data_IF_481006076066
#
_entry.id   IF_481006076066
#
_cell.length_a   1.000
_cell.length_b   1.000
_cell.length_c   1.000
_cell.angle_alpha   90.00
_cell.angle_beta   90.00
_cell.angle_gamma   90.00
#
_symmetry.space_group_name_H-M   'P 1'
#
loop_
_entity.id
_entity.type
_entity.pdbx_description
1 polymer ?
#
# COMPACT_ATOMS: atom_id res chain seq x y z
N UNK A 1 7.30 -11.42 43.78
CA UNK A 1 7.56 -10.18 43.47
C UNK A 1 6.86 -10.33 41.65
N UNK A 2 5.17 -9.64 41.52
CA UNK A 2 4.30 -9.74 40.74
C UNK A 2 4.54 -9.12 39.66
N UNK A 3 4.52 -9.54 38.46
CA UNK A 3 4.86 -8.24 37.49
C UNK A 3 3.68 -7.70 36.83
N UNK A 4 3.01 -6.92 36.84
CA UNK A 4 1.61 -6.24 36.04
C UNK A 4 1.62 -6.20 34.63
N UNK A 5 1.46 -6.73 33.59
CA UNK A 5 0.62 -6.74 32.45
C UNK A 5 0.27 -4.85 32.32
N UNK A 6 0.62 -4.40 31.74
CA UNK A 6 0.54 -2.76 30.95
C UNK A 6 -0.40 -3.43 29.79
N UNK A 7 -1.60 -2.91 29.79
CA UNK A 7 -2.19 -3.12 28.75
C UNK A 7 -2.67 -1.38 27.82
N UNK A 8 -1.68 -1.30 26.70
CA UNK A 8 -1.54 -0.34 26.08
C UNK A 8 -2.60 -0.18 25.23
N UNK A 9 -3.68 0.31 25.38
CA UNK A 9 -4.66 1.05 24.26
C UNK A 9 -3.84 2.05 23.08
N UNK A 10 -4.47 1.62 21.82
CA UNK A 10 -4.12 2.44 20.89
C UNK A 10 -4.60 3.45 21.03
N UNK A 11 -4.79 4.91 20.72
CA UNK A 11 -5.31 5.98 21.08
C UNK A 11 -5.81 6.23 19.83
N UNK A 12 -7.53 6.20 20.35
CA UNK A 12 -8.39 6.75 19.42
C UNK A 12 -8.82 8.26 19.86
N UNK A 13 -8.44 10.06 18.91
CA UNK A 13 -9.22 11.00 19.67
C UNK A 13 -10.16 11.20 20.37
N UNK A 14 -10.24 12.18 21.70
CA UNK A 14 -11.43 11.80 22.61
C UNK A 14 -12.38 12.70 22.52
N UNK A 15 -13.48 12.68 22.21
CA UNK A 15 -14.71 13.09 22.39
C UNK A 15 -14.96 14.12 22.63
N UNK A 16 -13.64 15.15 23.58
CA UNK A 16 -13.90 16.36 23.97
C UNK A 16 -13.16 17.80 23.25
N UNK A 17 -12.87 17.36 22.22
CA UNK A 17 -11.63 18.47 21.75
C UNK A 17 -12.95 19.20 21.05
N UNK A 18 -13.89 18.84 20.60
CA UNK A 18 -14.65 19.87 19.72
C UNK A 18 -16.51 19.99 19.80
N UNK A 19 -16.05 21.10 21.13
CA UNK A 19 -17.72 21.44 21.39
C UNK A 19 -17.77 22.95 21.90
N UNK A 20 -16.52 23.35 21.10
CA UNK A 20 -16.68 24.70 21.31
C UNK A 20 -16.69 26.02 19.85
N UNK A 21 -17.99 25.55 18.62
CA UNK A 21 -17.11 26.70 17.89
C UNK A 21 -18.78 26.79 16.93
N UNK A 22 -19.74 26.55 17.28
CA UNK A 22 -20.95 27.08 16.57
C UNK A 22 -22.29 27.51 17.45
N UNK A 23 -22.33 29.27 16.91
CA UNK A 23 -23.51 30.00 16.90
C UNK A 23 -23.82 30.95 16.43
N UNK A 24 -24.74 30.59 15.36
CA UNK A 24 -25.54 31.45 14.88
C UNK A 24 -26.21 31.03 13.64
N UNK A 25 -27.80 31.17 13.93
CA UNK A 25 -28.93 30.75 13.16
C UNK A 25 -28.76 31.97 11.71
N UNK A 26 -29.50 31.85 10.55
CA UNK A 26 -30.06 32.58 9.64
C UNK A 26 -31.07 32.07 8.97
N UNK A 27 -32.21 32.77 8.15
CA UNK A 27 -33.52 31.72 7.94
C UNK A 27 -33.84 32.52 6.58
N UNK A 28 -34.79 32.18 5.74
CA UNK A 28 -35.47 32.38 4.80
C UNK A 28 -35.86 32.05 3.93
N UNK A 29 -36.28 31.86 2.80
CA UNK A 29 -37.72 31.53 2.53
C UNK A 29 -38.10 31.12 0.77
N UNK A 30 -39.49 30.35 1.10
CA UNK A 30 -39.82 29.84 -0.27
C UNK A 30 -40.12 29.97 -1.64
N UNK A 31 -40.74 29.17 -2.33
CA UNK A 31 -41.12 29.72 -3.49
C UNK A 31 -41.14 28.38 -4.29
N UNK A 32 -43.05 28.64 -4.69
CA UNK A 32 -43.52 27.65 -4.98
C UNK A 32 -44.42 27.27 -6.83
N UNK A 33 -44.43 26.43 -7.10
CA UNK A 33 -45.13 26.27 -8.02
C UNK A 33 -44.83 25.81 -9.79
N UNK A 34 -44.79 24.61 -10.56
CA UNK A 34 -46.21 24.39 -11.15
C UNK A 34 -45.92 22.99 -11.97
N UNK A 35 -47.16 22.16 -11.64
CA UNK A 35 -47.05 20.81 -12.94
C UNK A 35 -47.92 21.38 -13.93
N UNK A 36 -48.21 20.76 -15.11
CA UNK A 36 -49.23 20.10 -15.43
C UNK A 36 -49.00 18.82 -16.04
N UNK A 37 -49.91 17.27 -16.10
CA UNK A 37 -50.56 16.84 -17.16
C UNK A 37 -49.89 15.46 -17.44
N UNK A 38 -50.14 13.92 -16.40
CA UNK A 38 -49.90 13.06 -17.05
C UNK A 38 -50.47 12.32 -18.94
N UNK A 39 -49.10 12.52 -19.73
CA UNK A 39 -49.69 11.26 -20.87
C UNK A 39 -49.00 9.66 -20.12
N UNK A 40 -50.40 8.70 -20.41
CA UNK A 40 -50.11 7.56 -19.84
C UNK A 40 -48.83 7.10 -21.32
N UNK A 41 -47.50 7.00 -20.96
CA UNK A 41 -46.73 5.79 -21.79
C UNK A 41 -46.57 4.73 -20.86
N UNK A 42 -46.58 3.83 -21.31
CA UNK A 42 -46.05 2.08 -20.52
C UNK A 42 -45.19 2.16 -19.80
N UNK A 43 -45.15 1.67 -18.82
CA UNK A 43 -44.22 1.90 -17.54
C UNK A 43 -42.70 1.49 -17.96
N UNK A 44 -41.77 2.27 -18.97
CA UNK A 44 -40.63 1.64 -18.89
C UNK A 44 -39.65 1.73 -17.55
N UNK A 45 -40.09 2.87 -17.22
CA UNK A 45 -39.48 3.06 -15.64
C UNK A 45 -39.42 1.96 -14.57
N UNK A 46 -40.42 1.24 -14.66
CA UNK A 46 -40.84 0.04 -13.39
C UNK A 46 -39.97 -1.08 -13.97
N UNK A 47 -39.52 -1.55 -15.58
CA UNK A 47 -38.88 -2.28 -16.24
C UNK A 47 -37.53 -2.04 -16.68
N UNK A 48 -37.04 -0.73 -16.35
CA UNK A 48 -35.45 -0.27 -16.00
C UNK A 48 -35.13 -0.48 -14.90
N UNK A 49 -36.00 -0.07 -13.49
CA UNK A 49 -36.07 -0.20 -12.61
C UNK A 49 -35.62 -1.77 -11.51
N UNK A 50 -36.68 -2.62 -12.01
CA UNK A 50 -36.49 -3.51 -11.79
C UNK A 50 -35.00 -4.85 -12.29
N UNK A 51 -34.92 -4.24 -13.84
CA UNK A 51 -33.75 -4.97 -14.72
C UNK A 51 -32.48 -4.25 -13.94
N UNK A 52 -32.47 -2.86 -13.63
CA UNK A 52 -31.50 -2.78 -12.47
C UNK A 52 -31.37 -3.29 -11.30
N UNK A 53 -32.55 -3.24 -10.62
CA UNK A 53 -32.49 -3.96 -9.30
C UNK A 53 -31.65 -5.36 -9.54
N UNK A 54 -32.46 -6.27 -10.47
CA UNK A 54 -31.82 -7.69 -10.77
C UNK A 54 -30.31 -7.52 -11.17
N UNK A 55 -29.94 -6.52 -11.74
CA UNK A 55 -28.28 -6.73 -12.29
C UNK A 55 -27.86 -6.39 -11.22
N UNK A 56 -28.32 -5.02 -10.59
CA UNK A 56 -27.67 -5.37 -9.41
C UNK A 56 -27.25 -6.16 -7.99
N UNK A 57 -28.33 -6.92 -8.04
CA UNK A 57 -28.32 -8.30 -7.45
C UNK A 57 -27.40 -9.38 -7.68
N UNK A 58 -26.86 -9.52 -8.90
CA UNK A 58 -26.41 -10.42 -9.90
C UNK A 58 -24.59 -10.17 -9.80
N UNK A 59 -24.55 -9.44 -10.05
CA UNK A 59 -22.70 -8.50 -9.82
C UNK A 59 -22.55 -8.47 -8.42
N UNK A 60 -23.01 -8.27 -7.14
CA UNK A 60 -23.24 -8.39 -6.03
C UNK A 60 -22.62 -9.98 -5.49
N UNK A 61 -23.86 -10.39 -6.11
CA UNK A 61 -23.96 -11.78 -5.62
C UNK A 61 -22.25 -12.53 -6.18
N UNK A 62 -22.14 -12.48 -7.34
CA UNK A 62 -20.85 -12.69 -7.79
C UNK A 62 -19.39 -12.04 -7.11
N UNK A 63 -19.10 -10.83 -6.41
CA UNK A 63 -18.27 -10.47 -6.19
C UNK A 63 -18.33 -11.25 -4.60
N UNK A 64 -19.24 -10.74 -3.82
CA UNK A 64 -19.39 -12.16 -2.69
C UNK A 64 -18.62 -13.20 -2.89
N UNK A 65 -19.09 -13.86 -3.99
CA UNK A 65 -18.36 -15.22 -4.02
C UNK A 65 -17.27 -15.13 -4.83
N UNK A 66 -16.92 -14.08 -5.27
CA UNK A 66 -14.96 -13.79 -5.72
C UNK A 66 -14.59 -13.79 -4.35
N UNK A 67 -14.77 -12.94 -3.40
CA UNK A 67 -14.19 -12.56 -1.88
C UNK A 67 -14.39 -13.87 -1.03
N UNK A 68 -15.27 -14.63 -1.58
CA UNK A 68 -15.10 -15.93 -0.25
C UNK A 68 -14.09 -16.83 -0.65
N UNK A 69 -14.26 -16.75 -2.51
CA UNK A 69 -13.08 -17.81 -2.72
C UNK A 69 -11.53 -17.10 -2.61
N UNK A 70 -11.42 -16.02 -2.46
CA UNK A 70 -10.31 -15.33 -2.40
C UNK A 70 -9.42 -15.51 -0.53
N UNK A 71 -10.51 -14.97 0.12
CA UNK A 71 -10.46 -15.28 1.81
C UNK A 71 -10.34 -16.96 1.83
N UNK A 72 -10.64 -18.05 0.98
CA UNK A 72 -10.36 -19.63 1.25
C UNK A 72 -9.20 -19.68 0.66
N UNK A 73 -8.48 -19.33 -0.48
CA UNK A 73 -7.26 -19.44 -1.01
C UNK A 73 -6.34 -18.68 0.18
N UNK A 74 -6.55 -17.53 0.56
CA UNK A 74 -6.07 -16.70 1.43
C UNK A 74 -5.59 -17.41 2.89
N UNK A 75 -6.40 -17.57 3.53
CA UNK A 75 -6.58 -18.60 5.01
C UNK A 75 -5.76 -20.33 4.30
N UNK A 76 -6.11 -20.66 3.04
CA UNK A 76 -5.20 -22.13 3.09
C UNK A 76 -4.04 -21.70 2.77
N UNK A 77 -3.37 -20.55 2.88
CA UNK A 77 -2.18 -20.04 2.33
C UNK A 77 -1.31 -20.43 1.08
N UNK A 78 -2.63 -20.39 0.05
CA UNK A 78 -2.07 -20.31 -1.40
C UNK A 78 -1.55 -18.55 -2.24
N UNK A 79 -0.73 -18.58 -3.40
CA UNK A 79 -0.31 -17.45 -3.45
C UNK A 79 -1.64 -17.46 -4.51
N UNK A 80 -2.06 -15.62 -3.94
CA UNK A 80 -2.59 -14.85 -4.80
C UNK A 80 -2.26 -14.35 -5.80
N UNK A 81 -1.25 -14.27 -6.11
CA UNK A 81 -0.02 -13.60 -6.72
C UNK A 81 0.83 -14.57 -7.76
N UNK A 82 0.95 -14.41 -9.21
CA UNK A 82 2.18 -15.43 -9.78
C UNK A 82 3.05 -14.76 -10.54
N UNK A 83 4.21 -14.85 -10.62
CA UNK A 83 5.15 -14.42 -11.28
C UNK A 83 5.01 -14.44 -12.71
N UNK A 84 4.43 -15.40 -13.18
CA UNK A 84 4.09 -15.44 -14.61
C UNK A 84 3.01 -14.50 -15.43
N UNK A 85 2.03 -14.08 -13.93
CA UNK A 85 0.92 -12.80 -14.02
C UNK A 85 1.52 -11.83 -13.98
N UNK A 86 2.14 -11.07 -13.37
CA UNK A 86 3.05 -10.11 -13.31
C UNK A 86 4.35 -10.08 -13.82
N UNK A 87 4.80 -10.79 -14.72
CA UNK A 87 5.76 -10.50 -15.90
C UNK A 87 4.75 -10.37 -17.12
N UNK A 88 3.95 -11.16 -17.76
CA UNK A 88 2.66 -10.98 -18.85
C UNK A 88 2.67 -9.35 -18.55
N UNK A 89 2.18 -8.69 -17.32
CA UNK A 89 1.94 -7.49 -17.26
C UNK A 89 2.92 -6.71 -17.27
N UNK A 90 4.08 -6.61 -17.11
CA UNK A 90 5.03 -5.59 -17.25
C UNK A 90 5.49 -6.09 -18.67
N UNK A 91 5.24 -6.90 -19.59
CA UNK A 91 6.00 -6.77 -20.87
C UNK A 91 5.10 -6.39 -21.72
N UNK A 92 3.01 -6.23 -21.44
CA UNK A 92 2.57 -5.63 -21.99
C UNK A 92 2.38 -3.83 -21.86
N UNK A 93 2.61 -3.78 -20.38
CA UNK A 93 3.00 -2.18 -19.83
C UNK A 93 4.36 -1.79 -21.03
N UNK A 94 5.22 -2.44 -21.13
CA UNK A 94 6.23 -1.86 -21.91
C UNK A 94 6.47 -1.58 -23.10
N UNK A 95 5.64 -2.64 -24.01
CA UNK A 95 4.23 -2.03 -24.91
C UNK A 95 3.39 -1.26 -25.61
N UNK A 96 3.58 -0.26 -24.26
CA UNK A 96 2.94 1.04 -24.19
C UNK A 96 1.29 0.62 -24.23
N UNK A 97 0.77 -0.54 -24.22
CA UNK A 97 -0.70 -0.95 -24.59
C UNK A 97 -1.55 -0.11 -23.72
N UNK A 98 -2.77 -0.10 -23.81
CA UNK A 98 -3.92 1.05 -23.09
C UNK A 98 -4.86 -0.09 -22.45
N UNK A 99 -4.68 -1.09 -22.81
CA UNK A 99 -5.50 -2.55 -22.52
C UNK A 99 -5.00 -3.51 -22.19
N UNK A 100 -4.31 -3.75 -20.76
CA UNK A 100 -3.82 -4.95 -20.65
C UNK A 100 -4.59 -6.41 -20.14
N UNK A 101 -4.65 -7.47 -21.04
CA UNK A 101 -4.87 -8.87 -20.95
C UNK A 101 -4.81 -9.07 -19.45
N UNK A 102 -5.67 -10.15 -18.12
CA UNK A 102 -5.59 -9.77 -17.23
C UNK A 102 -5.96 -10.99 -16.73
N UNK A 103 -5.47 -12.49 -16.64
CA UNK A 103 -6.37 -13.36 -15.64
C UNK A 103 -6.41 -12.79 -13.93
N UNK A 104 -7.86 -12.46 -13.90
CA UNK A 104 -8.44 -11.71 -13.48
C UNK A 104 -8.41 -13.02 -11.72
N UNK A 105 -8.55 -12.89 -10.68
CA UNK A 105 -8.80 -13.47 -9.69
C UNK A 105 -9.89 -14.64 -9.32
N UNK A 106 -10.89 -14.46 -10.34
CA UNK A 106 -11.96 -15.58 -10.16
C UNK A 106 -11.32 -16.83 -11.64
N UNK A 107 -10.51 -16.23 -12.25
CA UNK A 107 -9.67 -17.60 -12.91
C UNK A 107 -10.59 -17.33 -14.44
N UNK A 108 -10.71 -16.25 -14.98
CA UNK A 108 -10.78 -15.65 -16.21
C UNK A 108 -9.90 -14.50 -16.46
N UNK A 109 -10.52 -13.88 -18.24
CA UNK A 109 -9.09 -13.51 -18.90
C UNK A 109 -10.36 -12.19 -18.51
N UNK A 110 -9.77 -10.85 -18.43
CA UNK A 110 -10.48 -10.00 -17.83
C UNK A 110 -9.57 -8.77 -18.76
N UNK A 111 -10.31 -7.64 -19.87
CA UNK A 111 -9.10 -6.72 -20.00
C UNK A 111 -9.37 -5.12 -19.20
N UNK A 112 -8.09 -5.26 -18.84
CA UNK A 112 -8.27 -3.50 -17.32
C UNK A 112 -7.76 -2.62 -18.77
N UNK A 113 -8.14 -1.39 -18.28
CA UNK A 113 -7.68 -0.23 -19.70
C UNK A 113 -6.33 0.26 -18.16
N UNK A 114 -5.11 0.19 -18.92
CA UNK A 114 -4.16 1.16 -18.41
C UNK A 114 -4.46 2.73 -18.23
N UNK A 115 -4.35 3.08 -16.94
CA UNK A 115 -4.62 4.29 -16.55
C UNK A 115 -6.14 5.41 -17.53
N UNK A 116 -7.06 5.26 -16.60
CA UNK A 116 -7.93 6.03 -16.62
C UNK A 116 -8.52 6.43 -14.95
N UNK A 117 -8.06 7.56 -14.59
CA UNK A 117 -9.02 8.52 -13.84
C UNK A 117 -9.80 8.03 -12.59
N UNK A 118 -9.91 6.40 -12.35
CA UNK A 118 -9.99 5.81 -11.10
C UNK A 118 -9.42 5.31 -10.27
N UNK A 119 -8.88 6.09 -9.29
CA UNK A 119 -7.59 5.94 -8.37
C UNK A 119 -9.02 4.31 -7.54
N UNK A 120 -8.74 3.38 -7.76
CA UNK A 120 -9.57 2.24 -6.72
C UNK A 120 -8.43 1.53 -6.21
N UNK A 121 -7.14 1.75 -6.11
CA UNK A 121 -6.68 1.04 -5.09
C UNK A 121 -7.77 0.24 -3.99
N UNK A 122 -7.76 -1.00 -4.48
CA UNK A 122 -8.49 -2.12 -3.96
C UNK A 122 -7.48 -2.43 -3.49
N UNK A 123 -7.52 -2.18 -1.71
CA UNK A 123 -6.39 -2.07 -0.71
C UNK A 123 -6.63 -3.51 -0.14
N UNK A 124 -5.50 -4.30 -0.19
CA UNK A 124 -4.85 -5.86 0.07
C UNK A 124 -6.46 -6.20 0.90
N UNK A 125 -6.78 -5.74 1.73
CA UNK A 125 -7.76 -5.71 2.91
C UNK A 125 -9.27 -5.69 2.08
N UNK A 126 -9.59 -5.21 1.33
CA UNK A 126 -10.50 -5.84 0.92
C UNK A 126 -10.54 -7.21 0.21
N UNK A 127 -9.37 -7.28 -0.53
CA UNK A 127 -9.68 -8.80 -1.06
C UNK A 127 -9.58 -10.04 0.04
N UNK A 128 -8.83 -9.48 1.12
CA UNK A 128 -8.81 -10.58 1.99
C UNK A 128 -9.56 -10.58 3.22
N UNK A 129 -10.36 -9.91 3.39
CA UNK A 129 -11.60 -9.53 4.09
C UNK A 129 -12.98 -8.91 3.42
N UNK A 130 -13.54 -9.51 3.39
CA UNK A 130 -14.71 -9.24 2.47
C UNK A 130 -15.82 -8.03 3.22
N UNK A 131 -15.96 -6.54 2.56
CA UNK A 131 -16.55 -5.56 2.85
C UNK A 131 -18.05 -6.24 3.07
N UNK A 132 -18.72 -5.84 5.08
CA UNK A 132 -20.62 -6.01 4.84
C UNK A 132 -20.97 -5.10 4.28
N UNK A 133 -20.34 -4.20 3.61
CA UNK A 133 -21.28 -3.11 3.25
C UNK A 133 -22.25 -3.18 1.82
N UNK A 134 -22.95 -2.76 0.93
CA UNK A 134 -24.02 -2.64 0.21
C UNK A 134 -23.61 -2.30 -0.97
N UNK A 135 -22.65 -1.15 -0.71
CA UNK A 135 -22.00 -0.69 -1.56
C UNK A 135 -20.89 -1.12 -2.80
N UNK A 136 -21.34 -0.77 -3.91
CA UNK A 136 -19.84 -1.56 -5.10
C UNK A 136 -18.40 -0.88 -4.79
N UNK A 137 -18.44 0.24 -4.54
CA UNK A 137 -17.28 0.26 -4.40
C UNK A 137 -16.02 -0.45 -3.15
N UNK A 138 -16.75 -1.24 -2.38
CA UNK A 138 -16.46 -1.80 -1.07
C UNK A 138 -16.06 -3.56 -1.59
N UNK A 139 -16.44 -3.97 -2.87
CA UNK A 139 -15.85 -5.45 -2.77
C UNK A 139 -15.53 -5.55 -4.06
N UNK A 140 -14.33 -6.66 -3.85
CA UNK A 140 -13.39 -6.76 -5.07
C UNK A 140 -13.85 -7.07 -6.52
N UNK A 141 -13.24 -6.33 -7.22
CA UNK A 141 -13.54 -6.55 -8.62
C UNK A 141 -12.54 -7.86 -9.16
N UNK A 142 -13.43 -8.75 -10.14
CA UNK A 142 -12.55 -9.79 -10.89
C UNK A 142 -11.16 -9.43 -11.41
N UNK A 143 -11.23 -8.50 -11.20
CA UNK A 143 -9.39 -8.15 -12.72
C UNK A 143 -8.55 -7.58 -11.89
N UNK A 144 -8.71 -7.68 -9.99
CA UNK A 144 -8.03 -7.33 -8.87
C UNK A 144 -6.90 -8.05 -8.85
N UNK A 145 -6.39 -8.67 -9.56
CA UNK A 145 -5.32 -9.66 -9.84
C UNK A 145 -3.75 -9.09 -9.80
N UNK A 146 -3.68 -7.57 -9.92
CA UNK A 146 -2.48 -6.34 -9.58
C UNK A 146 -2.80 -5.36 -9.61
N UNK A 147 -3.03 -4.54 -8.53
CA UNK A 147 -3.33 -2.95 -9.54
C UNK A 147 -2.12 -2.44 -10.15
N UNK A 148 -2.77 -2.16 -11.61
CA UNK A 148 -1.98 -1.84 -12.36
C UNK A 148 -2.06 -0.07 -12.90
N UNK A 149 -1.06 0.67 -11.63
CA UNK A 149 -1.08 1.82 -11.70
C UNK A 149 0.21 2.48 -12.48
N UNK A 150 -0.23 2.83 -13.53
CA UNK A 150 0.98 3.80 -13.99
C UNK A 150 0.61 4.88 -13.53
N UNK A 151 2.38 5.52 -13.15
CA UNK A 151 2.42 6.81 -12.27
C UNK A 151 1.42 7.91 -13.13
N UNK A 152 0.16 8.24 -12.32
CA UNK A 152 -1.19 8.74 -12.78
C UNK A 152 -1.00 9.92 -13.97
N UNK A 153 -1.16 9.62 -14.79
CA UNK A 153 -1.39 10.81 -16.08
C UNK A 153 -2.15 11.78 -15.17
N UNK A 154 -1.65 12.68 -14.08
CA UNK A 154 -1.81 13.48 -13.53
C UNK A 154 -1.88 14.54 -14.80
N UNK A 155 -2.65 15.90 -14.66
CA UNK A 155 -2.26 17.04 -15.14
C UNK A 155 -1.02 17.38 -15.68
N UNK A 156 -1.16 17.63 -16.78
CA UNK A 156 0.25 17.89 -17.12
C UNK A 156 0.73 18.96 -16.70
N UNK A 157 1.86 18.86 -15.92
CA UNK A 157 2.48 19.89 -15.60
C UNK A 157 3.38 20.10 -16.40
N UNK A 158 3.87 21.55 -16.79
CA UNK A 158 4.38 21.94 -17.42
C UNK A 158 6.21 22.19 -16.77
N UNK A 159 6.86 22.07 -17.85
CA UNK A 159 8.26 21.94 -17.14
C UNK A 159 9.01 23.04 -15.96
N UNK A 160 7.85 24.06 -16.18
CA UNK A 160 8.26 25.35 -15.03
C UNK A 160 7.87 24.91 -13.86
N UNK A 161 6.70 24.51 -13.57
CA UNK A 161 5.93 23.51 -13.01
C UNK A 161 6.30 22.43 -11.89
N UNK A 162 6.67 21.37 -12.85
CA UNK A 162 7.75 20.70 -12.13
C UNK A 162 9.30 20.89 -11.73
N UNK A 163 9.63 21.62 -12.54
CA UNK A 163 10.96 22.66 -11.62
C UNK A 163 10.99 23.44 -10.55
N UNK A 164 9.70 24.06 -10.26
CA UNK A 164 9.04 24.27 -8.92
C UNK A 164 8.87 23.56 -8.07
N UNK A 165 7.94 22.66 -8.31
CA UNK A 165 7.80 21.21 -7.23
C UNK A 165 9.15 21.03 -7.09
N UNK A 166 9.83 20.36 -7.74
CA UNK A 166 11.04 19.72 -7.41
C UNK A 166 11.96 20.55 -6.41
N UNK A 167 11.82 21.57 -6.61
CA UNK A 167 12.83 22.97 -5.61
C UNK A 167 11.52 22.44 -4.23
N UNK A 168 10.74 22.67 -4.22
CA UNK A 168 9.72 22.36 -3.35
C UNK A 168 9.89 21.27 -2.05
N UNK A 169 10.52 20.12 -2.97
CA UNK A 169 10.04 18.86 -2.79
C UNK A 169 11.85 18.50 -1.89
N UNK A 170 12.43 19.25 -2.74
CA UNK A 170 14.20 19.17 -2.38
C UNK A 170 13.98 20.26 -0.57
N UNK A 171 13.48 21.09 -0.51
CA UNK A 171 13.36 21.61 0.96
C UNK A 171 12.65 21.09 1.60
N UNK A 172 11.62 20.70 1.77
CA UNK A 172 10.87 19.59 2.88
C UNK A 172 11.65 18.38 3.05
N UNK A 173 12.18 17.24 2.04
CA UNK A 173 12.99 16.66 1.92
C UNK A 173 14.38 16.75 2.93
N UNK A 174 15.06 17.43 3.04
CA UNK A 174 15.81 17.93 3.47
C UNK A 174 15.74 18.44 5.05
N UNK A 175 14.67 19.26 5.08
CA UNK A 175 14.19 19.27 6.75
C UNK A 175 13.77 18.11 7.38
N UNK A 176 13.17 16.90 7.01
CA UNK A 176 12.94 16.17 7.09
C UNK A 176 13.95 14.72 7.29
N UNK A 177 15.02 14.67 6.25
CA UNK A 177 16.72 14.00 6.31
C UNK A 177 17.00 14.12 7.31
N UNK A 178 16.73 15.52 7.87
CA UNK A 178 17.48 16.26 9.10
C UNK A 178 16.44 15.49 10.18
N UNK A 179 15.84 15.64 10.66
CA UNK A 179 15.01 15.15 11.57
C UNK A 179 15.27 13.37 11.75
N UNK A 180 15.29 12.83 10.73
CA UNK A 180 15.94 11.03 10.07
C UNK A 180 16.99 11.00 11.04
N UNK A 181 18.26 11.77 10.51
CA UNK A 181 19.33 11.71 11.23
C UNK A 181 19.72 11.92 12.61
N UNK A 182 19.08 12.97 13.02
CA UNK A 182 18.75 13.35 14.36
C UNK A 182 17.97 12.44 15.26
N UNK A 183 17.22 11.26 14.98
CA UNK A 183 16.62 10.07 15.71
C UNK A 183 16.73 9.61 16.15
N UNK A 184 16.92 8.20 17.84
CA UNK A 184 16.91 7.24 18.03
C UNK A 184 17.37 6.38 17.18
N UNK A 185 16.15 6.21 16.31
CA UNK A 185 16.01 5.19 14.83
C UNK A 185 17.06 5.11 14.14
N UNK A 186 17.17 6.42 13.78
CA UNK A 186 18.94 6.64 12.91
C UNK A 186 20.23 5.59 13.57
N UNK A 187 20.09 6.12 14.52
CA UNK A 187 21.78 5.24 15.22
C UNK A 187 20.93 3.16 15.35
N UNK A 188 19.72 3.52 15.86
CA UNK A 188 19.44 1.71 16.26
C UNK A 188 19.70 0.89 14.78
N UNK A 189 19.10 1.70 13.65
CA UNK A 189 19.61 1.00 12.31
C UNK A 189 20.68 0.66 12.11
N UNK A 190 21.59 1.89 12.39
CA UNK A 190 23.62 1.54 12.01
C UNK A 190 23.58 0.76 13.03
N UNK A 191 23.42 0.27 14.68
CA UNK A 191 23.45 -0.67 15.52
C UNK A 191 23.41 -2.08 14.73
N UNK A 192 21.76 -2.10 14.40
CA UNK A 192 21.40 -3.66 14.17
C UNK A 192 22.72 -3.80 12.78
N UNK A 193 22.71 -3.09 12.24
CA UNK A 193 22.91 -3.20 10.45
C UNK A 193 24.25 -3.69 10.49
N UNK A 194 24.98 -3.09 11.57
CA UNK A 194 26.50 -3.12 12.21
C UNK A 194 26.81 -4.54 12.63
N UNK A 195 25.60 -4.58 13.66
CA UNK A 195 25.79 -6.05 14.37
C UNK A 195 25.67 -7.44 13.75
N UNK A 196 24.78 -7.40 12.33
CA UNK A 196 24.17 -8.46 12.02
C UNK A 196 24.90 -8.83 10.51
N UNK A 197 25.28 -10.11 11.14
CA UNK A 197 25.86 -10.84 9.53
C UNK A 197 24.89 -10.62 8.48
N UNK A 198 25.58 -9.11 7.25
CA UNK A 198 24.77 -8.98 6.48
C UNK A 198 25.20 -9.86 5.01
N UNK A 199 24.54 -10.98 4.41
CA UNK A 199 25.29 -11.25 2.81
C UNK A 199 26.03 -9.96 2.42
N UNK A 200 27.35 -10.92 1.82
CA UNK A 200 28.01 -9.91 1.47
C UNK A 200 27.51 -9.24 -0.33
N UNK A 201 26.61 -10.49 -0.85
CA UNK A 201 25.94 -10.79 -2.04
C UNK A 201 24.60 -9.46 -2.56
N UNK A 202 24.10 -8.70 -1.46
CA UNK A 202 23.20 -7.36 -1.62
C UNK A 202 23.42 -6.48 -2.41
N UNK A 203 23.24 -6.23 -3.55
CA UNK A 203 23.76 -5.43 -4.47
C UNK A 203 22.88 -3.78 -4.89
N UNK A 204 21.49 -4.37 -4.77
CA UNK A 204 20.49 -3.44 -4.65
C UNK A 204 19.55 -3.37 -3.53
N UNK A 205 18.69 -2.19 -3.48
CA UNK A 205 17.46 -1.90 -2.52
C UNK A 205 16.21 -1.53 -3.27
N UNK A 206 15.36 -2.42 -3.43
CA UNK A 206 14.27 -1.81 -3.84
C UNK A 206 12.77 -1.58 -2.72
N UNK A 207 12.21 -0.83 -2.94
CA UNK A 207 11.42 0.33 -2.04
C UNK A 207 10.16 0.18 -2.44
N UNK A 208 9.31 -0.60 -1.74
CA UNK A 208 7.47 -0.28 -2.47
C UNK A 208 6.39 0.93 -1.33
N UNK A 209 5.81 1.62 -1.76
CA UNK A 209 4.59 2.30 -1.11
C UNK A 209 5.28 3.49 -0.30
N UNK A 210 6.25 3.93 -0.90
CA UNK A 210 6.58 5.43 0.35
C UNK A 210 6.10 5.97 0.46
N UNK A 211 5.01 6.48 -0.78
CA UNK A 211 3.87 7.61 -0.81
C UNK A 211 4.44 8.90 -1.42
N UNK A 212 4.02 9.57 -1.98
CA UNK A 212 4.41 10.69 -2.93
C UNK A 212 5.30 11.70 -2.16
N UNK A 213 5.85 12.57 -2.66
CA UNK A 213 6.63 13.57 -2.11
C UNK A 213 6.28 14.86 -2.60
N UNK A 214 5.62 15.16 -3.42
CA UNK A 214 5.21 16.61 -3.79
C UNK A 214 3.90 16.62 -2.69
N UNK A 215 3.58 18.28 -2.25
CA UNK A 215 2.73 18.74 -1.30
C UNK A 215 1.57 18.38 -1.81
N UNK A 216 0.18 17.56 -1.13
CA UNK A 216 -0.91 17.76 -1.68
C UNK A 216 -1.52 19.23 -2.15
N UNK A 217 -2.62 19.19 -3.20
CA UNK A 217 -2.80 19.88 -3.84
C UNK A 217 -3.86 20.58 -3.07
N UNK A 218 -3.56 22.33 -2.77
CA UNK A 218 -4.25 23.48 -1.82
C UNK A 218 -5.73 23.18 -1.85
N UNK A 219 -5.85 22.40 -2.87
CA UNK A 219 -7.42 22.49 -3.12
C UNK A 219 -7.94 21.01 -2.60
N UNK A 220 -7.21 20.40 -2.17
CA UNK A 220 -7.80 18.85 -1.41
C UNK A 220 -7.88 19.08 -0.13
N UNK A 221 -9.01 19.17 0.42
CA UNK A 221 -9.53 20.11 2.01
C UNK A 221 -10.35 18.48 2.07
N UNK A 222 -10.25 17.43 1.59
CA UNK A 222 -10.52 16.25 1.96
C UNK A 222 -9.32 15.05 1.88
N UNK A 223 -8.14 14.85 1.80
CA UNK A 223 -7.59 14.44 2.57
C UNK A 223 -7.39 13.97 3.78
N UNK A 224 -8.27 13.26 4.07
CA UNK A 224 -8.10 12.83 5.68
C UNK A 224 -6.68 12.61 6.03
N UNK A 225 -5.59 12.44 5.36
CA UNK A 225 -4.19 11.97 5.09
C UNK A 225 -2.94 13.06 5.14
N UNK A 226 -3.75 13.84 5.07
CA UNK A 226 -2.53 15.22 4.90
C UNK A 226 -1.66 15.49 5.50
N UNK A 227 -1.70 15.51 7.13
CA UNK A 227 -1.33 16.19 8.15
C UNK A 227 0.04 15.49 8.76
N UNK A 228 -0.34 13.99 8.01
CA UNK A 228 1.02 12.99 8.29
C UNK A 228 1.61 12.47 7.44
N UNK A 229 1.14 12.78 6.16
CA UNK A 229 1.11 11.94 4.61
C UNK A 229 2.97 12.73 4.25
N UNK A 230 3.04 13.70 4.74
CA UNK A 230 4.01 14.94 4.27
C UNK A 230 5.47 14.21 5.01
N UNK A 231 5.06 14.12 6.32
CA UNK A 231 6.46 13.97 7.04
C UNK A 231 7.32 12.59 6.79
N UNK A 232 6.12 11.61 6.21
CA UNK A 232 6.30 9.64 6.60
C UNK A 232 6.74 9.64 5.19
N UNK A 233 6.85 10.53 4.11
CA UNK A 233 7.25 9.59 2.67
C UNK A 233 8.80 10.31 2.68
N UNK A 234 8.97 11.63 2.88
CA UNK A 234 10.11 11.94 3.19
C UNK A 234 11.08 11.49 3.76
N UNK A 235 10.84 11.07 4.97
CA UNK A 235 11.43 10.24 6.32
C UNK A 235 11.64 8.75 5.56
N UNK A 236 10.71 7.86 5.27
CA UNK A 236 11.00 6.85 4.32
C UNK A 236 11.85 6.88 3.06
N UNK A 237 11.56 8.32 2.25
CA UNK A 237 13.07 7.81 1.16
C UNK A 237 14.50 8.52 1.91
N UNK A 238 15.10 9.20 2.91
CA UNK A 238 15.87 9.14 3.88
C UNK A 238 16.27 7.78 4.66
N UNK A 239 16.00 7.14 5.06
CA UNK A 239 15.53 5.69 5.58
C UNK A 239 16.43 4.73 4.55
N UNK A 240 16.06 4.51 2.88
CA UNK A 240 16.52 4.36 1.99
C UNK A 240 17.48 4.83 1.61
N UNK A 241 17.55 5.93 1.71
CA UNK A 241 19.33 6.15 1.43
C UNK A 241 20.17 5.75 2.65
N UNK A 242 19.72 5.86 3.64
CA UNK A 242 20.45 5.40 4.69
C UNK A 242 21.02 3.64 4.27
N UNK A 243 19.97 3.04 4.54
CA UNK A 243 20.29 1.92 4.15
C UNK A 243 21.23 1.43 3.05
N UNK A 244 21.21 2.39 1.44
CA UNK A 244 22.01 2.61 0.75
C UNK A 244 23.93 2.63 1.25
N UNK A 245 23.85 3.89 1.59
CA UNK A 245 25.19 3.75 2.51
C UNK A 245 25.61 3.03 3.28
N UNK A 246 24.47 2.59 4.28
CA UNK A 246 25.37 1.35 5.51
C UNK A 246 25.65 -0.02 4.63
N UNK A 247 24.86 0.14 3.75
CA UNK A 247 25.43 -1.62 2.86
C UNK A 247 26.26 -1.15 1.93
N UNK A 248 26.52 -0.04 1.31
CA UNK A 248 27.75 0.14 0.15
C UNK A 248 28.96 0.14 0.99
N UNK A 249 28.91 1.06 2.42
CA UNK A 249 29.80 0.94 3.35
C UNK A 249 30.46 -0.40 3.44
N UNK A 250 29.80 -0.89 4.00
CA UNK A 250 30.02 -2.43 4.82
C UNK A 250 30.49 -3.51 2.93
N UNK A 251 29.97 -3.25 1.99
CA UNK A 251 30.26 -4.27 1.00
C UNK A 251 31.38 -3.41 -0.26
N UNK A 252 32.33 -2.68 0.23
CA UNK A 252 33.06 -1.30 -0.62
C UNK A 252 32.24 -1.40 -1.64
N UNK A 253 31.15 -1.43 -2.26
CA UNK A 253 30.10 -1.23 -3.69
C UNK A 253 29.01 -0.40 -3.49
N UNK A 254 28.77 0.23 -4.61
CA UNK A 254 27.47 0.81 -4.72
C UNK A 254 26.36 0.26 -4.45
N UNK A 255 25.50 0.58 -4.07
CA UNK A 255 23.85 -0.35 -3.49
C UNK A 255 22.65 0.42 -4.69
N UNK A 256 22.62 -0.47 -5.66
CA UNK A 256 21.70 0.72 -6.62
C UNK A 256 20.16 0.79 -5.82
N UNK A 257 19.54 1.98 -6.06
CA UNK A 257 18.39 2.45 -5.08
C UNK A 257 17.07 2.56 -5.85
N UNK A 258 16.07 1.39 -6.09
CA UNK A 258 15.00 1.60 -6.70
C UNK A 258 13.43 1.97 -5.72
N UNK A 259 12.79 2.18 -6.14
CA UNK A 259 11.43 2.88 -5.69
C UNK A 259 9.96 2.76 -6.78
N UNK A 260 9.09 1.90 -6.32
CA UNK A 260 7.84 1.40 -7.07
C UNK A 260 6.72 2.51 -5.81
N UNK A 261 6.17 3.22 -6.42
CA UNK A 261 4.60 3.67 -5.81
C UNK A 261 4.37 4.35 -7.06
N UNK A 262 2.93 4.01 -7.14
CA UNK A 262 2.27 4.72 -8.11
C UNK A 262 1.74 6.17 -7.85
N UNK A 263 1.58 6.69 -6.32
CA UNK A 263 0.91 8.13 -6.22
C UNK A 263 2.06 8.54 -6.91
N UNK A 264 3.36 7.97 -7.40
CA UNK A 264 4.76 9.31 -7.52
C UNK A 264 4.40 9.97 -8.70
N UNK A 265 3.82 11.45 -8.66
CA UNK A 265 4.53 12.63 -9.56
C UNK A 265 5.20 12.84 -10.20
N UNK A 266 5.48 13.60 -11.51
CA UNK A 266 6.56 13.98 -12.36
C UNK A 266 7.60 14.43 -11.80
N UNK A 267 7.45 15.29 -10.78
CA UNK A 267 8.18 15.72 -10.07
C UNK A 267 8.66 15.29 -8.61
N UNK A 268 8.19 14.16 -8.18
CA UNK A 268 8.58 13.51 -7.20
C UNK A 268 9.70 12.10 -7.92
N UNK A 269 9.35 11.70 -9.33
CA UNK A 269 10.57 11.11 -10.27
C UNK A 269 11.81 11.77 -10.18
N UNK A 270 11.40 12.93 -10.59
CA UNK A 270 12.78 14.33 -11.26
C UNK A 270 13.72 14.20 -10.01
N UNK A 271 12.49 14.28 -8.80
CA UNK A 271 13.61 14.74 -7.26
C UNK A 271 14.02 13.51 -6.71
N UNK A 272 13.74 12.01 -7.09
CA UNK A 272 14.40 11.04 -6.67
C UNK A 272 15.11 10.38 -7.40
N UNK A 273 15.67 10.60 -8.70
CA UNK A 273 16.71 10.27 -9.47
C UNK A 273 18.10 11.41 -9.30
N UNK A 274 17.33 12.41 -8.88
CA UNK A 274 18.56 13.42 -8.05
C UNK A 274 18.99 12.95 -7.08
N UNK A 275 18.59 12.53 -6.33
CA UNK A 275 18.81 11.82 -5.27
C UNK A 275 19.23 9.68 -5.24
N UNK A 276 19.82 9.61 -6.62
CA UNK A 276 20.26 8.40 -7.17
C UNK A 276 19.07 6.77 -6.41
N UNK A 277 17.79 7.51 -7.05
CA UNK A 277 16.76 6.60 -6.89
C UNK A 277 16.13 6.58 -7.75
N UNK A 278 15.91 4.92 -8.62
CA UNK A 278 15.38 4.70 -9.89
C UNK A 278 13.84 4.50 -9.54
N UNK A 279 13.21 5.26 -9.88
CA UNK A 279 11.52 5.14 -10.12
C UNK A 279 11.52 3.94 -10.81
N UNK A 280 10.49 2.84 -10.39
CA UNK A 280 10.67 1.64 -11.66
C UNK A 280 8.24 1.78 -11.49
N UNK A 281 8.54 1.24 -12.84
CA UNK A 281 6.74 1.19 -13.01
C UNK A 281 6.43 -0.26 -12.12
N UNK A 282 4.88 -0.14 -12.06
CA UNK A 282 4.39 -1.27 -11.49
C UNK A 282 4.01 -2.45 -12.69
N UNK A 283 4.41 -3.41 -12.44
CA UNK A 283 4.73 -3.99 -11.71
C UNK A 283 6.45 -4.54 -11.41
N UNK A 284 7.31 -4.00 -11.77
CA UNK A 284 8.52 -4.49 -12.23
C UNK A 284 9.39 -4.50 -11.10
N UNK A 285 9.16 -3.53 -9.99
CA UNK A 285 9.51 -3.70 -8.84
C UNK A 285 9.47 -4.99 -8.25
N UNK A 286 8.62 -5.74 -7.99
CA UNK A 286 8.18 -6.66 -7.89
C UNK A 286 9.30 -8.15 -8.33
N UNK A 287 9.00 -8.01 -9.82
CA UNK A 287 10.15 -9.12 -11.04
C UNK A 287 11.44 -8.70 -10.64
N UNK A 288 11.98 -7.42 -10.23
CA UNK A 288 13.12 -7.70 -9.90
C UNK A 288 13.58 -7.74 -8.45
N UNK A 289 13.04 -7.83 -7.33
CA UNK A 289 12.91 -8.38 -5.86
C UNK A 289 14.04 -10.10 -6.04
N UNK A 290 15.10 -9.88 -5.53
CA UNK A 290 16.21 -11.57 -5.87
C UNK A 290 16.52 -11.75 -4.38
N UNK A 291 17.40 -12.74 -4.34
CA UNK A 291 18.12 -13.39 -3.83
C UNK A 291 19.32 -11.82 -3.04
N UNK A 292 19.54 -11.01 -3.95
CA UNK A 292 20.31 -9.72 -3.90
C UNK A 292 20.23 -8.80 -3.26
N UNK A 293 18.17 -8.75 -2.54
CA UNK A 293 17.95 -7.33 -2.90
C UNK A 293 17.69 -7.20 -0.81
N UNK A 294 17.97 -5.80 -0.95
CA UNK A 294 16.93 -5.31 0.47
C UNK A 294 15.61 -4.90 -0.12
N UNK A 295 14.54 -5.20 0.80
CA UNK A 295 13.23 -5.05 0.52
C UNK A 295 12.61 -4.01 1.94
N UNK A 296 12.58 -2.66 1.00
CA UNK A 296 11.64 -2.04 2.42
C UNK A 296 10.51 -1.32 1.93
N UNK A 297 9.57 -1.80 2.65
CA UNK A 297 8.22 -1.19 3.11
C UNK A 297 7.26 -0.96 4.21
N UNK A 298 7.37 0.18 4.31
CA UNK A 298 6.48 0.56 5.79
C UNK A 298 4.78 1.13 5.71
N UNK A 299 4.16 0.01 5.88
CA UNK A 299 2.59 0.68 6.16
C UNK A 299 2.10 0.70 4.84
N UNK A 300 2.01 -0.32 3.54
CA UNK A 300 2.11 -0.56 2.00
C UNK A 300 0.43 -0.61 2.06
N UNK A 301 -0.11 0.03 1.24
CA UNK A 301 -1.95 -0.07 1.04
C UNK A 301 -2.23 -1.39 -0.20
N UNK A 302 -0.35 -1.77 -1.08
CA UNK A 302 -0.31 -2.78 -1.39
C UNK A 302 0.29 -4.32 -1.36
N UNK A 303 -0.09 -5.23 -1.54
CA UNK A 303 0.42 -6.57 -1.26
C UNK A 303 1.96 -6.79 -1.25
N UNK A 304 2.76 -5.99 -0.58
CA UNK A 304 3.84 -6.45 -0.98
C UNK A 304 4.65 -7.37 0.11
N UNK A 305 4.16 -7.58 1.38
CA UNK A 305 4.23 -9.24 2.09
C UNK A 305 4.08 -10.34 1.37
N UNK A 306 2.71 -9.93 1.08
CA UNK A 306 2.03 -11.26 0.38
C UNK A 306 3.05 -11.67 -1.10
N UNK A 307 3.24 -11.20 -1.74
CA UNK A 307 4.18 -11.03 -3.20
C UNK A 307 5.44 -11.53 -3.27
N UNK A 308 6.21 -11.01 -2.12
CA UNK A 308 7.30 -10.75 -1.65
C UNK A 308 7.01 -12.46 -1.30
N UNK A 309 6.70 -12.80 -0.09
CA UNK A 309 6.81 -13.75 0.15
C UNK A 309 6.25 -15.08 -0.73
N UNK A 310 5.78 -14.67 -1.70
CA UNK A 310 5.22 -15.68 -3.10
C UNK A 310 6.93 -16.06 -3.96
N UNK A 311 7.24 -15.13 -4.24
CA UNK A 311 8.04 -15.15 -5.45
C UNK A 311 9.78 -14.97 -5.19
N UNK A 312 10.37 -13.65 -4.13
CA UNK A 312 11.34 -13.74 -3.87
C UNK A 312 12.20 -14.21 -3.14
N UNK A 313 11.91 -13.92 -1.77
CA UNK A 313 13.22 -14.37 -0.51
C UNK A 313 14.01 -13.86 -0.37
N UNK A 314 13.97 -12.46 -0.66
CA UNK A 314 15.23 -11.51 -0.42
C UNK A 314 16.12 -11.27 0.55
N UNK A 315 17.39 -11.50 0.52
CA UNK A 315 17.94 -11.50 1.04
C UNK A 315 17.69 -10.55 2.63
N UNK A 316 17.30 -9.59 2.66
CA UNK A 316 16.72 -8.62 3.85
C UNK A 316 15.70 -7.96 3.52
N UNK A 317 14.48 -8.27 4.40
CA UNK A 317 13.24 -7.17 4.75
C UNK A 317 13.08 -6.41 5.81
N UNK A 318 12.47 -5.05 5.69
CA UNK A 318 12.47 -4.03 6.14
C UNK A 318 11.20 -3.93 6.11
N UNK A 319 10.32 -4.07 7.30
CA UNK A 319 8.76 -3.97 7.00
C UNK A 319 7.85 -3.96 8.12
N UNK A 320 6.62 -3.51 8.33
CA UNK A 320 5.67 -3.92 9.57
C UNK A 320 6.25 -5.07 10.10
N UNK A 321 6.30 -5.02 11.62
CA UNK A 321 6.27 -5.80 12.91
C UNK A 321 4.96 -6.84 12.36
N UNK A 322 5.31 -8.35 13.25
CA UNK A 322 3.98 -9.25 12.92
C UNK A 322 3.16 -8.58 13.63
N UNK A 323 2.09 -8.66 13.30
CA UNK A 323 0.51 -8.23 14.49
C UNK A 323 0.40 -9.90 15.20
N UNK A 324 0.17 -9.80 16.53
CA UNK A 324 -0.36 -10.65 16.78
C UNK A 324 -1.34 -11.94 16.52
N UNK A 325 -1.15 -13.08 16.49
CA UNK A 325 -2.45 -13.70 15.90
C UNK A 325 -3.82 -13.65 16.62
N UNK A 326 -4.21 -12.85 17.40
CA UNK A 326 -5.71 -12.29 17.72
C UNK A 326 -5.96 -11.10 17.20
N UNK A 327 -5.48 -10.26 16.83
CA UNK A 327 -5.01 -9.29 15.28
C UNK A 327 -6.32 -9.52 14.39
N UNK A 328 -6.04 -11.27 13.84
CA UNK A 328 -6.88 -11.63 12.72
C UNK A 328 -7.71 -12.02 12.76
N UNK A 329 -8.52 -11.79 14.16
CA UNK A 329 -10.24 -11.87 14.47
C UNK A 329 -10.62 -10.44 14.45
N UNK A 330 -10.33 -9.02 14.13
CA UNK A 330 -10.70 -8.17 13.89
C UNK A 330 -11.42 -7.79 12.92
N UNK A 331 -13.14 -7.57 13.06
CA UNK A 331 -13.92 -7.44 12.39
C UNK A 331 -14.04 -6.11 11.59
N UNK A 332 -14.59 -5.52 10.45
CA UNK A 332 -15.42 -4.76 10.06
C UNK A 332 -15.68 -3.74 10.95
N UNK A 333 -15.74 -2.11 11.26
CA UNK A 333 -16.29 -1.36 12.20
C UNK A 333 -17.07 -0.62 11.56
N UNK A 334 -17.97 -0.22 11.94
CA UNK A 334 -19.04 0.69 11.64
C UNK A 334 -18.88 1.66 11.74
N UNK A 335 -18.44 2.94 11.41
CA UNK A 335 -17.82 4.64 11.96
C UNK A 335 -18.39 5.56 11.66
N UNK A 336 -19.36 6.27 12.33
CA UNK A 336 -19.66 7.81 12.55
C UNK A 336 -17.93 8.94 12.06
N UNK A 337 -18.51 9.49 11.29
CA UNK A 337 -17.29 10.28 10.92
C UNK A 337 -18.17 11.74 11.49
N UNK A 338 -17.69 12.72 11.81
CA UNK A 338 -18.20 14.11 12.59
C UNK A 338 -18.60 15.11 11.40
N UNK A 339 -18.40 14.56 10.42
CA UNK A 339 -19.79 15.48 9.23
C UNK A 339 -21.01 14.52 9.08
N UNK A 340 -21.03 13.30 9.96
CA UNK A 340 -22.25 12.27 10.03
C UNK A 340 -22.10 11.27 8.99
N UNK A 341 -21.77 11.13 8.34
CA UNK A 341 -21.24 10.12 7.16
C UNK A 341 -20.94 8.99 8.38
N UNK A 342 -21.72 7.99 7.25
CA UNK A 342 -21.33 6.26 7.93
C UNK A 342 -20.46 5.37 7.19
N UNK A 343 -19.23 4.94 7.58
CA UNK A 343 -18.62 4.20 6.57
C UNK A 343 -18.19 2.71 7.20
N UNK A 344 -17.43 1.76 6.95
CA UNK A 344 -17.44 0.67 7.02
C UNK A 344 -15.78 0.74 7.17
N UNK A 345 -15.33 0.88 7.92
CA UNK A 345 -13.54 0.77 8.02
C UNK A 345 -13.14 -0.57 8.57
N UNK A 346 -12.08 -0.63 7.51
CA UNK A 346 -11.56 -2.19 7.79
C UNK A 346 -10.44 -2.46 8.67
N UNK A 347 -10.58 -3.71 9.26
CA UNK A 347 -9.53 -3.59 10.58
C UNK A 347 -8.55 -3.61 9.93
N UNK A 348 -7.86 -3.41 9.12
CA UNK A 348 -6.48 -3.82 8.15
C UNK A 348 -6.71 -1.82 7.91
N UNK A 349 -5.18 -1.61 7.74
CA UNK A 349 -4.96 -0.29 6.99
C UNK A 349 -3.75 -0.42 5.94
N UNK A 350 -3.30 -1.35 6.02
CA UNK A 350 -1.95 -1.69 5.66
C UNK A 350 -1.53 -3.32 5.32
N UNK A 351 -0.80 -3.72 4.35
CA UNK A 351 -0.68 -5.33 4.17
C UNK A 351 -0.98 -6.36 5.26
N UNK A 352 -1.63 -7.36 5.43
CA UNK A 352 -2.28 -7.87 6.19
C UNK A 352 -0.78 -9.15 6.70
N UNK A 353 -0.64 -9.83 7.71
CA UNK A 353 -0.09 -10.96 8.05
C UNK A 353 -0.86 -12.01 7.69
N UNK A 354 -0.43 -13.51 7.37
CA UNK A 354 -0.88 -14.53 6.36
C UNK A 354 -0.01 -15.78 6.99
N UNK A 355 -0.92 -16.87 6.96
CA UNK A 355 -0.06 -17.44 7.84
C UNK A 355 1.38 -18.45 6.67
N UNK A 356 1.29 -17.85 5.20
CA UNK A 356 2.49 -17.59 5.00
C UNK A 356 3.49 -16.94 4.95
N UNK A 357 2.86 -15.55 5.47
CA UNK A 357 4.35 -14.69 5.75
C UNK A 357 4.85 -14.92 6.79
N UNK A 358 3.78 -15.14 8.27
CA UNK A 358 4.11 -15.70 9.39
C UNK A 358 5.46 -16.71 9.39
N UNK A 359 5.00 -17.55 8.32
CA UNK A 359 5.80 -18.82 8.28
C UNK A 359 6.88 -18.68 7.96
N UNK A 360 7.34 -18.10 6.36
CA UNK A 360 8.26 -17.40 5.86
C UNK A 360 9.46 -16.94 7.12
N UNK A 361 8.63 -15.92 7.87
CA UNK A 361 9.68 -14.96 8.97
C UNK A 361 10.36 -15.80 9.90
N UNK A 362 9.36 -16.71 10.42
CA UNK A 362 9.55 -17.44 11.46
C UNK A 362 10.62 -18.70 10.81
N UNK A 363 10.58 -19.10 10.04
CA UNK A 363 11.33 -20.59 9.58
C UNK A 363 12.62 -20.52 8.78
N UNK A 364 12.31 -19.14 7.53
CA UNK A 364 13.86 -18.78 6.64
C UNK A 364 14.28 -17.11 7.65
N UNK A 365 13.97 -16.65 8.46
CA UNK A 365 15.08 -15.18 8.69
C UNK A 365 14.78 -14.81 10.35
N UNK A 366 16.13 -14.55 10.85
CA UNK A 366 16.29 -13.49 11.92
C UNK A 366 15.43 -12.29 12.27
N UNK A 367 14.47 -12.21 12.91
CA UNK A 367 13.96 -11.18 13.18
C UNK A 367 14.87 -10.05 14.34
N UNK A 368 14.88 -8.86 13.76
CA UNK A 368 15.80 -7.40 14.40
C UNK A 368 14.77 -6.65 14.89
N UNK A 369 14.30 -6.56 16.14
CA UNK A 369 13.09 -5.51 16.55
C UNK A 369 13.61 -3.79 16.08
N UNK A 370 13.12 -3.19 15.51
CA UNK A 370 13.22 -1.71 15.34
C UNK A 370 12.57 -0.88 16.42
N UNK A 371 13.09 0.18 16.43
CA UNK A 371 12.28 1.32 17.91
C UNK A 371 10.69 1.70 16.95
N UNK A 372 9.91 1.69 17.93
CA UNK A 372 8.38 2.02 17.16
C UNK A 372 8.77 3.91 16.74
N UNK A 373 8.33 3.86 15.91
CA UNK A 373 8.23 5.27 15.08
C UNK A 373 6.97 6.30 15.17
N UNK A 374 6.28 6.51 15.91
CA UNK A 374 4.85 7.01 15.44
C UNK A 374 4.80 7.90 14.60
N UNK A 375 5.69 8.12 13.84
CA UNK A 375 5.62 9.32 12.63
C UNK A 375 5.64 8.19 10.91
N UNK A 376 6.69 7.86 10.94
CA UNK A 376 6.97 7.24 9.88
C UNK A 376 7.64 5.82 9.43
N UNK A 377 8.62 5.21 10.70
CA UNK A 377 8.68 3.55 10.64
C UNK A 377 7.49 2.83 11.22
N UNK A 378 6.70 3.87 12.06
CA UNK A 378 5.39 3.08 13.50
C UNK A 378 6.14 1.95 14.11
N UNK A 379 5.58 0.14 13.95
CA UNK A 379 6.49 -0.94 14.33
C UNK A 379 6.75 -1.79 13.38
N UNK A 380 8.17 -1.23 13.04
CA UNK A 380 9.11 -2.20 11.82
C UNK A 380 9.66 -3.16 12.25
N UNK A 381 10.40 -4.19 11.65
CA UNK A 381 11.15 -4.95 12.26
C UNK A 381 12.11 -5.00 11.09
N UNK A 382 13.28 -5.42 11.34
CA UNK A 382 14.48 -5.66 10.27
C UNK A 382 14.87 -7.57 10.29
N UNK A 383 14.44 -8.30 8.68
CA UNK A 383 14.25 -9.18 8.87
C UNK A 383 15.96 -9.60 8.18
N UNK A 384 16.58 -10.35 8.30
CA UNK A 384 17.89 -11.37 7.88
C UNK A 384 17.38 -12.56 7.90
N UNK A 385 17.99 -13.32 6.31
CA UNK A 385 18.06 -14.02 5.41
C UNK A 385 18.80 -15.63 7.03
N UNK A 386 18.67 -16.61 7.33
CA UNK A 386 18.89 -16.89 7.63
C UNK A 386 19.93 -17.91 6.35
N UNK A 387 21.55 -18.19 7.10
CA UNK A 387 22.36 -18.95 6.38
C UNK A 387 21.39 -20.33 6.30
N UNK A 388 21.85 -20.73 4.58
CA UNK A 388 21.19 -22.01 4.67
C UNK A 388 21.95 -23.03 5.41
N UNK A 389 21.32 -23.96 5.79
CA UNK A 389 22.19 -24.97 6.33
C UNK A 389 22.41 -25.99 5.11
N UNK A 390 23.96 -25.83 4.70
CA UNK A 390 24.54 -26.41 3.52
C UNK A 390 24.67 -27.89 3.50
N UNK A 391 24.01 -28.78 4.79
CA UNK A 391 24.05 -30.28 4.51
C UNK A 391 22.89 -30.93 3.58
N UNK A 392 21.97 -30.58 2.62
CA UNK A 392 21.07 -31.39 2.04
C UNK A 392 21.70 -31.25 0.42
N UNK A 393 22.36 -30.07 0.13
CA UNK A 393 22.51 -30.80 -1.45
C UNK A 393 24.06 -31.23 -1.53
N UNK A 394 24.55 -31.84 -0.96
CA UNK A 394 25.70 -32.84 -1.01
C UNK A 394 24.98 -34.37 -0.85
N UNK A 395 23.78 -34.50 -1.21
CA UNK A 395 23.26 -35.81 -1.33
C UNK A 395 21.85 -36.21 -2.39
N UNK A 396 22.24 -35.26 -3.55
CA UNK A 396 21.69 -35.51 -4.79
C UNK A 396 23.15 -35.94 -6.01
N UNK A 397 23.97 -36.03 -5.78
CA UNK A 397 24.94 -36.06 -6.67
C UNK A 397 25.69 -37.53 -6.56
N UNK A 398 25.43 -38.54 -6.33
CA UNK A 398 25.89 -39.68 -6.71
C UNK A 398 25.07 -41.01 -7.05
#
# INVERSE_FOLDING_TARGET
>A
MTTTICQTSIIYPSNNDIAGLIGRQSTSATRKSREPSSIMEPNDSAHKEQMEKSDNSTWRRERVKLSRKLQERYDAGQPLFTKSQLASLAEQIAHKSRLVEIEGMDGKMNWDPIGWDQFEDEPIQRLVIPSPSDEPDELPKPSCSVNVERTALHPQMTPDQVALAVVKIGAAFQKHEKTWQASPQFQELKNILSSVLIPNVINKIICFGLGDLAPDSDDDKYSLYSEHSEPRSHIQHAVALTLAQILGGRTGREIRCYSQDPAYTQASIEFLKSRHIMVLNDPQGFLDVDEYTLVFSVAPTVPVKQIVTDLARPAIIVWDTEVPAEMDKMDWKHMRFPDGNMTWISPWISDPDSARTRRMEKEEYTSYPFPEDGVAMFETQILVKKASNGADDAVQCL
#
